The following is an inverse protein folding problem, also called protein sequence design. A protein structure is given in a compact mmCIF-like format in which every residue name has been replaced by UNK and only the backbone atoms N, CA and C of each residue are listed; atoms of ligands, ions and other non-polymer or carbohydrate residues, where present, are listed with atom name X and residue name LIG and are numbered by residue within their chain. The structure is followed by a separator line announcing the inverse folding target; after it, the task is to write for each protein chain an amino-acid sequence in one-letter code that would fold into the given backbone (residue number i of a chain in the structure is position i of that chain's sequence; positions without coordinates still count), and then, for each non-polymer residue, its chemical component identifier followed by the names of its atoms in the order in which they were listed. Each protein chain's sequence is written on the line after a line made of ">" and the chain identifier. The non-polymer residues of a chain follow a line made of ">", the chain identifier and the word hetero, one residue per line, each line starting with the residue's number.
data_IF_372651096612
#
_entry.id   IF_372651096612
#
_cell.length_a   1.000
_cell.length_b   1.000
_cell.length_c   1.000
_cell.angle_alpha   90.00
_cell.angle_beta   90.00
_cell.angle_gamma   90.00
#
_symmetry.space_group_name_H-M   'P 1'
#
loop_
_entity.id
_entity.type
_entity.pdbx_description
1 polymer ?
#
# COMPACT_ATOMS: atom_id res chain seq x y z
N UNK A 1 30.47 10.26 6.83
CA UNK A 1 29.98 9.54 5.66
C UNK A 1 30.66 9.28 4.67
N UNK A 2 30.84 7.93 4.47
CA UNK A 2 31.87 7.29 3.37
C UNK A 2 30.31 7.49 1.86
N UNK A 3 30.88 7.40 0.73
CA UNK A 3 30.31 7.38 -0.54
C UNK A 3 29.68 5.79 -0.75
N UNK A 4 29.80 4.88 0.32
CA UNK A 4 29.46 3.47 0.73
C UNK A 4 28.56 3.73 1.03
N UNK A 5 28.08 4.34 2.08
CA UNK A 5 26.59 4.28 3.01
C UNK A 5 25.18 4.94 1.92
N UNK A 6 25.96 5.88 1.01
CA UNK A 6 24.70 6.44 0.13
C UNK A 6 24.60 5.23 -1.20
N UNK A 7 26.05 4.53 -1.24
CA UNK A 7 25.48 3.43 -2.53
C UNK A 7 25.01 2.22 -2.06
N UNK A 8 24.92 1.70 -0.52
CA UNK A 8 24.27 0.51 0.11
C UNK A 8 22.49 1.29 0.16
N UNK A 9 22.10 2.44 0.70
CA UNK A 9 21.00 2.76 0.59
C UNK A 9 20.45 3.02 -0.89
N UNK A 10 20.58 3.23 -1.74
CA UNK A 10 20.63 3.67 -3.04
C UNK A 10 20.49 2.33 -3.98
N UNK A 11 21.33 1.50 -3.52
CA UNK A 11 21.04 -0.07 -3.85
C UNK A 11 20.13 -1.06 -3.60
N UNK A 12 19.68 -0.90 -2.16
CA UNK A 12 18.74 -0.73 -1.45
C UNK A 12 17.35 -0.89 -2.42
N UNK A 13 17.19 0.76 -2.57
CA UNK A 13 16.12 1.14 -3.13
C UNK A 13 15.65 1.22 -4.35
N UNK A 14 16.89 0.74 -4.94
CA UNK A 14 17.08 0.23 -6.37
C UNK A 14 16.40 -0.96 -6.82
N UNK A 15 16.39 -2.11 -5.78
CA UNK A 15 16.22 -3.67 -5.86
C UNK A 15 14.76 -3.54 -4.80
N UNK A 16 14.32 -2.76 -4.08
CA UNK A 16 13.17 -2.97 -3.76
C UNK A 16 12.29 -1.57 -3.51
N UNK A 17 12.35 -0.89 -4.07
CA UNK A 17 11.43 0.22 -4.04
C UNK A 17 12.06 1.08 -3.12
N UNK A 18 11.04 1.58 -2.57
CA UNK A 18 10.53 3.25 -1.14
C UNK A 18 9.70 1.77 -0.05
N UNK A 19 8.98 0.61 -0.53
CA UNK A 19 8.83 -0.44 0.22
C UNK A 19 9.34 -1.47 0.83
N UNK A 20 10.59 -0.85 0.74
CA UNK A 20 11.44 -1.23 1.91
C UNK A 20 11.53 -1.10 2.96
N UNK A 21 11.09 0.19 3.26
CA UNK A 21 10.40 0.53 4.56
C UNK A 21 9.38 -0.11 5.78
N UNK A 22 8.75 -0.76 5.00
CA UNK A 22 7.66 -1.28 5.60
C UNK A 22 8.41 -2.30 6.75
N UNK A 23 9.26 -3.42 6.38
CA UNK A 23 9.76 -4.00 7.67
C UNK A 23 10.34 -3.41 8.43
N UNK A 24 11.49 -2.38 8.27
CA UNK A 24 11.88 -1.78 8.80
C UNK A 24 11.44 -0.54 9.71
N UNK A 25 10.07 0.06 9.59
CA UNK A 25 9.35 1.24 10.48
C UNK A 25 8.11 -0.07 11.17
N UNK A 26 7.92 -0.81 10.87
CA UNK A 26 7.77 -2.14 11.91
C UNK A 26 8.11 -2.56 12.81
N UNK A 27 9.35 -3.41 12.63
CA UNK A 27 10.34 -3.34 13.55
C UNK A 27 10.28 -2.53 15.00
N UNK A 28 10.79 -1.35 13.94
CA UNK A 28 10.93 0.24 15.03
C UNK A 28 9.43 0.53 15.91
N UNK A 29 8.52 -0.15 15.69
CA UNK A 29 6.69 0.14 16.68
C UNK A 29 6.88 1.11 15.85
N UNK A 30 6.95 1.61 14.68
CA UNK A 30 6.50 3.11 14.12
C UNK A 30 5.37 3.11 12.63
N UNK A 31 5.15 2.02 12.28
CA UNK A 31 4.07 1.55 10.88
C UNK A 31 2.71 2.00 11.69
N UNK A 32 1.78 3.29 11.55
CA UNK A 32 1.21 3.41 11.92
C UNK A 32 -0.24 2.33 10.80
N UNK A 33 -1.23 2.39 11.55
CA UNK A 33 -2.07 1.08 11.35
C UNK A 33 -3.40 1.70 11.78
N UNK A 34 -4.49 1.15 11.11
CA UNK A 34 -5.71 1.36 11.01
C UNK A 34 -6.28 2.57 12.14
N UNK A 35 -5.86 3.53 11.33
CA UNK A 35 -5.63 5.60 11.08
C UNK A 35 -5.07 5.45 12.41
N UNK A 36 -4.13 4.86 13.03
CA UNK A 36 -2.89 5.07 13.56
C UNK A 36 -3.45 4.50 15.51
N UNK A 37 -4.32 3.67 15.07
CA UNK A 37 -4.76 2.89 16.69
C UNK A 37 -3.87 1.96 16.78
N UNK A 38 -2.28 1.80 15.96
CA UNK A 38 -1.60 0.99 16.13
C UNK A 38 -0.70 1.19 15.50
N UNK A 39 0.63 0.74 16.26
CA UNK A 39 2.01 1.42 15.64
C UNK A 39 2.59 0.23 15.05
N UNK A 40 2.37 -1.33 15.12
CA UNK A 40 2.70 -2.27 14.63
C UNK A 40 1.58 -3.20 13.60
N UNK A 41 1.95 -3.12 12.11
CA UNK A 41 0.94 -4.42 11.40
C UNK A 41 1.86 -5.63 11.59
N UNK A 42 0.33 -6.66 11.57
CA UNK A 42 0.89 -7.92 12.42
C UNK A 42 1.05 -8.79 10.30
N UNK A 43 0.13 -8.57 9.51
CA UNK A 43 0.55 -9.06 8.29
C UNK A 43 1.08 -8.23 7.01
N UNK A 44 2.32 -7.48 7.87
CA UNK A 44 3.46 -6.33 6.64
C UNK A 44 4.13 -7.13 5.83
N UNK A 45 4.56 -8.40 6.49
CA UNK A 45 5.46 -9.34 5.19
C UNK A 45 5.19 -9.11 3.86
N UNK A 46 3.59 -9.55 3.86
CA UNK A 46 3.57 -9.86 2.23
C UNK A 46 3.16 -8.63 1.64
N UNK A 47 3.32 -7.49 1.91
CA UNK A 47 3.29 -5.85 1.29
C UNK A 47 4.68 -5.49 1.80
N UNK A 48 5.37 -5.65 1.89
CA UNK A 48 7.14 -5.75 1.87
C UNK A 48 7.90 -5.19 0.99
N UNK A 49 8.55 -4.78 0.57
CA UNK A 49 9.28 -4.53 -0.60
C UNK A 49 9.87 -5.90 -0.79
N UNK A 50 10.83 -6.13 0.01
CA UNK A 50 11.19 -7.69 -0.01
C UNK A 50 10.30 -8.78 -0.59
N UNK A 51 9.16 -8.96 0.13
CA UNK A 51 8.16 -9.88 -0.24
C UNK A 51 7.66 -9.65 -1.78
N UNK A 52 7.30 -8.81 -1.90
CA UNK A 52 6.71 -8.40 -3.23
C UNK A 52 7.60 -8.70 -4.10
N UNK A 53 9.42 -7.86 -4.64
CA UNK A 53 10.06 -8.37 -5.27
C UNK A 53 10.48 -10.09 -5.42
N UNK A 54 10.44 -10.36 -4.18
CA UNK A 54 10.89 -12.15 -4.18
C UNK A 54 9.76 -12.68 -5.30
N UNK A 55 8.09 -12.37 -5.32
CA UNK A 55 7.25 -13.05 -5.73
C UNK A 55 6.61 -12.84 -6.82
N UNK A 56 6.74 -11.26 -6.80
CA UNK A 56 5.63 -10.75 -8.46
C UNK A 56 6.54 -9.80 -9.14
N UNK A 57 7.94 -9.57 -8.99
CA UNK A 57 8.56 -8.96 -10.35
C UNK A 57 8.57 -9.29 -11.53
N UNK A 58 8.13 -8.30 -11.98
CA UNK A 58 8.54 -8.09 -13.65
C UNK A 58 9.53 -7.79 -14.26
N UNK A 59 9.78 -6.43 -14.12
CA UNK A 59 10.38 -5.41 -14.83
C UNK A 59 11.02 -4.32 -13.86
N UNK A 60 12.01 -3.87 -13.59
CA UNK A 60 12.89 -2.29 -13.34
C UNK A 60 12.15 -1.39 -14.06
N UNK A 61 11.61 0.02 -13.50
CA UNK A 61 11.29 0.62 -13.84
C UNK A 61 12.06 1.91 -13.90
N UNK A 62 12.11 3.74 -14.23
CA UNK A 62 12.89 4.60 -13.74
C UNK A 62 11.94 5.84 -14.15
N UNK A 63 11.64 6.85 -13.41
CA UNK A 63 11.46 8.10 -14.02
C UNK A 63 12.80 8.66 -15.05
N UNK A 64 12.13 9.75 -15.82
CA UNK A 64 13.13 10.42 -16.62
C UNK A 64 14.15 10.50 -16.03
N UNK A 65 15.01 10.46 -16.52
CA UNK A 65 16.50 10.97 -16.05
C UNK A 65 17.38 10.22 -14.65
N UNK A 66 16.41 9.97 -13.78
CA UNK A 66 16.72 9.58 -12.30
C UNK A 66 17.54 8.07 -12.14
N UNK A 67 18.53 8.41 -11.30
CA UNK A 67 19.49 7.32 -11.75
C UNK A 67 19.45 6.45 -10.55
N UNK A 68 18.35 6.67 -9.67
CA UNK A 68 18.02 6.05 -8.66
C UNK A 68 17.48 4.50 -8.86
N UNK A 69 16.54 4.84 -9.86
CA UNK A 69 15.92 4.01 -10.87
C UNK A 69 14.89 2.75 -9.93
N UNK A 70 14.33 3.23 -8.65
CA UNK A 70 13.26 2.72 -7.76
C UNK A 70 12.38 2.32 -8.17
N UNK A 71 11.74 2.48 -9.66
CA UNK A 71 10.66 1.97 -9.90
C UNK A 71 10.68 0.20 -10.22
N UNK A 72 9.56 -0.25 -10.34
CA UNK A 72 9.08 -1.52 -11.09
C UNK A 72 7.70 -2.03 -11.45
N UNK A 73 7.57 -2.59 -12.14
CA UNK A 73 6.05 -3.63 -12.94
C UNK A 73 6.01 -4.66 -11.80
N UNK A 74 4.84 -5.22 -11.20
CA UNK A 74 5.07 -6.43 -11.02
C UNK A 74 3.58 -7.43 -11.45
N UNK A 75 3.41 -8.73 -11.70
CA UNK A 75 2.50 -9.53 -11.78
C UNK A 75 2.09 -10.31 -10.72
N UNK A 76 0.78 -9.84 -10.36
CA UNK A 76 -0.01 -11.40 -9.46
C UNK A 76 0.33 -11.83 -10.06
N UNK A 77 0.42 -13.14 -9.18
CA UNK A 77 0.49 -14.61 -9.37
C UNK A 77 -0.40 -15.66 -8.37
N UNK A 78 -1.37 -16.29 -9.00
CA UNK A 78 -2.67 -17.06 -7.95
C UNK A 78 -3.20 -15.98 -7.41
N UNK A 79 -4.36 -16.38 -6.74
CA UNK A 79 -5.60 -15.91 -5.78
C UNK A 79 -6.56 -15.25 -6.65
N UNK A 80 -7.12 -13.87 -6.07
CA UNK A 80 -8.57 -12.99 -6.88
C UNK A 80 -7.60 -12.26 -8.12
N UNK A 81 -6.38 -11.78 -7.64
CA UNK A 81 -5.93 -11.08 -8.75
C UNK A 81 -5.00 -11.41 -9.71
N UNK A 82 -5.12 -12.92 -9.76
CA UNK A 82 -4.12 -13.49 -10.85
C UNK A 82 -3.66 -12.60 -12.34
N UNK A 83 -2.29 -12.67 -12.62
CA UNK A 83 -2.34 -11.72 -13.64
C UNK A 83 -2.63 -10.19 -13.95
N UNK A 84 -2.98 -9.79 -12.60
CA UNK A 84 -2.93 -8.12 -12.69
C UNK A 84 -1.36 -7.57 -12.59
N UNK A 85 -1.09 -6.56 -13.50
CA UNK A 85 -0.09 -5.98 -13.55
C UNK A 85 -0.19 -4.53 -13.64
N UNK A 86 0.64 -4.19 -11.95
CA UNK A 86 0.61 -2.81 -12.08
C UNK A 86 2.08 -2.09 -11.54
N UNK A 87 2.50 -0.67 -11.80
CA UNK A 87 3.33 -0.53 -11.18
C UNK A 87 3.45 -0.78 -9.90
N UNK A 88 4.65 -1.12 -8.90
CA UNK A 88 5.23 -1.08 -7.60
C UNK A 88 4.30 0.24 -6.78
N UNK A 89 3.79 0.31 -5.96
CA UNK A 89 3.12 0.67 -4.84
C UNK A 89 4.62 1.55 -4.26
N UNK A 90 4.07 3.07 -4.09
CA UNK A 90 5.36 3.26 -3.44
C UNK A 90 5.06 2.99 -1.62
N UNK A 91 5.82 3.41 -0.45
CA UNK A 91 5.95 3.14 0.91
C UNK A 91 4.81 3.83 0.78
N UNK A 92 4.19 5.35 0.78
CA UNK A 92 2.89 6.07 1.00
C UNK A 92 2.32 5.78 0.93
N UNK A 93 1.91 5.16 -0.17
CA UNK A 93 0.49 4.01 -0.95
C UNK A 93 0.33 2.67 0.04
N UNK A 94 1.61 1.87 0.20
CA UNK A 94 1.14 0.70 0.99
C UNK A 94 0.88 1.55 2.71
N UNK A 95 1.59 2.17 3.15
CA UNK A 95 1.03 2.93 4.24
C UNK A 95 -0.36 3.35 4.37
N UNK A 96 -1.06 3.94 3.29
CA UNK A 96 -2.02 4.48 3.34
C UNK A 96 -2.95 3.41 2.67
N UNK A 97 -3.16 2.71 1.88
CA UNK A 97 -3.80 1.80 1.37
C UNK A 97 -4.04 0.55 1.76
N UNK A 98 -3.17 0.41 2.67
CA UNK A 98 -2.35 -0.89 3.67
C UNK A 98 -2.79 -0.79 5.07
N UNK A 99 -1.78 -0.93 5.33
CA UNK A 99 -1.87 -1.01 7.28
C UNK A 99 -2.68 0.08 7.33
N UNK A 100 -3.16 1.25 7.21
CA UNK A 100 -3.85 2.11 7.69
C UNK A 100 -5.74 1.92 7.52
N UNK A 101 -5.67 0.84 6.67
CA UNK A 101 -6.78 -0.09 6.26
C UNK A 101 -6.51 -1.38 6.90
N UNK A 102 -5.61 -1.56 7.53
CA UNK A 102 -5.06 -3.06 7.53
C UNK A 102 -5.02 -4.03 6.76
N UNK A 103 -5.07 -3.61 5.29
CA UNK A 103 -4.67 -4.36 4.34
C UNK A 103 -3.34 -4.85 4.30
N UNK A 104 -3.37 -6.62 4.35
CA UNK A 104 -1.94 -7.05 3.79
C UNK A 104 -2.02 -8.15 3.15
N UNK A 105 -2.91 -7.51 1.99
CA UNK A 105 -3.02 -8.56 0.82
C UNK A 105 -2.49 -7.98 -0.21
N UNK A 106 -0.81 -8.09 -0.87
CA UNK A 106 -0.63 -7.41 -1.59
C UNK A 106 -1.30 -7.42 -3.14
N UNK A 107 -2.12 -8.30 -4.11
CA UNK A 107 -3.10 -8.04 -4.80
C UNK A 107 -4.32 -6.87 -4.61
N UNK A 108 -5.03 -7.35 -3.28
CA UNK A 108 -5.94 -5.84 -3.05
C UNK A 108 -5.03 -4.19 -3.22
N UNK A 109 -3.70 -4.45 -2.90
CA UNK A 109 -2.79 -3.32 -2.71
C UNK A 109 -2.31 -2.82 -4.23
N UNK A 110 -2.33 -3.36 -4.95
CA UNK A 110 -2.10 -3.40 -6.38
C UNK A 110 -2.73 -2.96 -6.93
N UNK A 111 -3.94 -3.46 -6.87
CA UNK A 111 -5.18 -3.20 -7.19
C UNK A 111 -5.59 -1.66 -6.89
N UNK A 112 -5.47 -1.62 -5.54
CA UNK A 112 -5.97 -0.30 -4.66
C UNK A 112 -5.57 1.08 -5.55
N UNK A 113 -3.51 0.64 -5.78
CA UNK A 113 -2.79 1.59 -6.21
C UNK A 113 -3.34 1.81 -8.04
N UNK A 114 -3.35 0.33 -8.63
CA UNK A 114 -4.23 0.96 -9.90
C UNK A 114 -5.16 2.31 -9.82
N UNK A 115 -6.36 1.67 -9.25
CA UNK A 115 -7.40 2.09 -9.27
C UNK A 115 -7.61 3.65 -8.87
N UNK A 116 -6.81 4.01 -7.62
CA UNK A 116 -6.32 5.58 -7.89
C UNK A 116 -5.72 6.21 -8.69
N UNK A 117 -4.81 5.59 -9.80
CA UNK A 117 -4.31 6.20 -10.95
C UNK A 117 -5.61 6.21 -11.90
N UNK A 118 -6.34 5.26 -11.97
CA UNK A 118 -7.29 5.01 -13.07
C UNK A 118 -8.30 6.19 -13.19
N UNK A 119 -8.87 6.18 -11.41
CA UNK A 119 -9.61 7.16 -11.07
C UNK A 119 -9.17 8.99 -10.80
N UNK A 120 -8.24 9.06 -10.84
CA UNK A 120 -7.23 10.78 -10.48
C UNK A 120 -7.26 10.76 -9.20
N UNK A 121 -7.54 9.66 -8.12
CA UNK A 121 -7.00 10.02 -7.06
C UNK A 121 -5.86 9.81 -5.79
N UNK A 122 -5.54 10.81 -5.24
CA UNK A 122 -4.27 10.67 -4.47
C UNK A 122 -4.30 9.71 -3.20
N UNK A 123 -3.16 8.67 -3.30
CA UNK A 123 -3.58 7.46 -2.69
C UNK A 123 -2.88 7.66 -1.65
N UNK A 124 -2.66 8.43 -0.85
CA UNK A 124 -2.49 8.70 0.94
C UNK A 124 -4.04 9.85 1.08
N UNK A 125 -3.99 10.73 0.32
CA UNK A 125 -5.58 11.79 0.79
C UNK A 125 -6.39 10.05 0.97
N UNK A 126 -6.87 9.30 -0.10
CA UNK A 126 -7.54 8.65 -0.15
C UNK A 126 -7.93 7.43 0.98
N UNK A 127 -6.33 6.60 1.33
CA UNK A 127 -6.22 5.89 2.28
C UNK A 127 -6.61 6.61 3.70
N UNK A 128 -5.98 7.70 3.83
CA UNK A 128 -5.95 8.51 5.56
C UNK A 128 -7.65 8.96 5.56
N UNK A 129 -8.50 9.56 4.69
CA UNK A 129 -10.05 9.82 4.26
C UNK A 129 -11.13 8.52 4.44
N UNK A 130 -10.45 7.48 4.13
CA UNK A 130 -11.37 6.04 4.39
C UNK A 130 -11.07 4.92 5.51
N UNK A 131 -9.63 5.64 6.20
CA UNK A 131 -9.14 5.11 7.40
C UNK A 131 -10.10 5.56 8.40
N UNK A 132 -10.07 7.02 8.61
CA UNK A 132 -10.91 7.73 9.04
C UNK A 132 -12.36 7.63 9.11
N UNK A 133 -12.92 6.97 8.06
CA UNK A 133 -14.48 6.63 7.97
C UNK A 133 -14.53 5.58 8.95
N UNK A 134 -13.42 4.34 8.39
CA UNK A 134 -13.31 3.07 9.42
C UNK A 134 -13.32 3.20 10.91
N UNK A 135 -12.57 4.32 10.92
CA UNK A 135 -13.19 4.41 12.35
C UNK A 135 -13.91 4.97 12.94
N UNK A 136 -14.62 6.09 12.07
CA UNK A 136 -15.85 6.81 12.84
C UNK A 136 -17.20 5.51 12.99
N UNK A 137 -16.61 4.41 11.46
CA UNK A 137 -18.07 3.49 11.92
C UNK A 137 -17.93 2.55 12.78
N UNK A 138 -16.28 2.27 13.34
CA UNK A 138 -16.57 1.18 14.35
C UNK A 138 -16.34 1.51 15.86
N UNK A 139 -16.67 3.31 15.81
CA UNK A 139 -16.89 3.69 17.01
C UNK A 139 -18.61 4.34 16.69
N UNK A 140 -19.25 3.40 16.34
CA UNK A 140 -20.40 4.04 15.66
C UNK A 140 -21.13 5.24 15.72
N UNK A 141 -20.05 6.57 14.59
CA UNK A 141 -20.13 7.32 14.55
C UNK A 141 -20.94 7.54 12.99
N UNK A 142 -20.46 6.88 12.07
CA UNK A 142 -21.19 6.20 11.26
C UNK A 142 -22.06 4.76 11.36
N UNK A 143 -23.00 4.78 10.14
CA UNK A 143 -23.54 3.78 10.03
C UNK A 143 -23.49 2.78 8.73
N UNK A 144 -23.68 1.65 8.77
CA UNK A 144 -24.20 1.59 7.32
C UNK A 144 -25.53 2.09 6.69
N UNK A 145 -26.33 2.72 6.98
CA UNK A 145 -27.15 3.34 6.12
C UNK A 145 -27.03 4.57 6.05
N UNK A 146 -25.39 5.23 6.46
CA UNK A 146 -24.33 6.16 5.57
C UNK A 146 -23.58 6.01 4.55
N UNK A 147 -23.39 4.49 4.51
CA UNK A 147 -22.18 4.32 3.86
C UNK A 147 -22.74 3.25 3.05
N UNK A 148 -23.70 2.55 2.71
CA UNK A 148 -24.44 1.58 2.04
C UNK A 148 -23.90 0.35 2.49
N UNK A 149 -22.82 -0.03 3.09
CA UNK A 149 -22.68 -1.24 4.07
C UNK A 149 -21.12 -1.18 5.15
N UNK A 150 -20.81 -2.29 5.65
CA UNK A 150 -20.09 -2.45 6.53
C UNK A 150 -18.43 -1.83 6.53
N UNK A 151 -17.92 -1.07 7.13
CA UNK A 151 -16.31 -1.35 6.92
C UNK A 151 -16.13 -1.75 8.21
N UNK A 152 -15.53 -2.89 7.40
CA UNK A 152 -14.42 -4.16 8.46
C UNK A 152 -13.13 -3.82 8.08
N UNK A 153 -11.94 -3.35 8.64
CA UNK A 153 -10.60 -3.40 9.12
C UNK A 153 -10.02 -4.87 8.06
N UNK A 154 -9.52 -4.43 7.15
CA UNK A 154 -8.66 -5.52 6.34
C UNK A 154 -9.90 -6.16 5.50
N UNK A 155 -10.88 -5.69 5.02
CA UNK A 155 -11.83 -6.03 3.79
C UNK A 155 -11.37 -5.54 2.95
N UNK A 156 -10.68 -6.00 1.70
CA UNK A 156 -10.69 -6.06 0.84
C UNK A 156 -11.49 -5.59 -0.69
N UNK A 157 -12.83 -5.87 -0.10
CA UNK A 157 -14.29 -5.67 -1.03
C UNK A 157 -14.57 -4.69 -0.71
N UNK A 158 -14.61 -4.14 0.62
CA UNK A 158 -14.77 -2.77 0.74
C UNK A 158 -13.68 -1.99 0.69
N UNK A 159 -12.50 -2.20 0.57
CA UNK A 159 -11.41 -0.80 0.61
C UNK A 159 -11.64 -0.36 -1.31
N UNK A 160 -12.02 -1.39 -1.95
CA UNK A 160 -11.88 -1.72 -3.55
C UNK A 160 -13.35 -0.49 -4.06
N UNK A 161 -14.41 -0.84 -2.97
CA UNK A 161 -15.58 -0.63 -3.33
C UNK A 161 -15.94 0.67 -2.92
N UNK A 162 -14.98 0.94 -1.92
CA UNK A 162 -15.32 2.99 -1.27
C UNK A 162 -14.60 3.49 -2.35
N UNK A 163 -13.22 2.77 -2.40
CA UNK A 163 -12.37 3.66 -4.20
C UNK A 163 -13.29 4.61 -5.16
N UNK A 164 -13.70 3.15 -5.51
CA UNK A 164 -14.70 3.47 -6.67
C UNK A 164 -16.15 4.53 -6.09
N UNK A 165 -16.88 4.48 -5.34
CA UNK A 165 -17.81 5.32 -4.68
C UNK A 165 -17.17 6.68 -4.25
N UNK A 166 -15.78 6.56 -3.64
CA UNK A 166 -15.76 8.55 -3.45
C UNK A 166 -15.30 9.12 -5.11
N UNK A 167 -14.90 8.33 -6.02
CA UNK A 167 -14.61 8.94 -7.22
C UNK A 167 -15.78 9.66 -8.24
N UNK A 168 -16.40 9.44 -7.73
CA UNK A 168 -18.18 10.02 -8.61
C UNK A 168 -18.63 11.29 -7.80
#
# INVERSE_FOLDING_TARGET
>A
NTGEDVRTGTAALKKYGTPILVNMINKLGALGTRNLTSEIFENCEPISGEYMRENFHEKDTTCLKCPVACGANYIMKGGKFDGLQWKLPEYETIFALGTMLGIGDPGTLLRANQLCDELGLDTVSAGVTMSLAFECFEKGMLKKSDVGFDLTWGDSETVLQLLEDISL
#
